data_IF_421554666210
#
_entry.id   IF_421554666210
#
_cell.length_a   1.000
_cell.length_b   1.000
_cell.length_c   1.000
_cell.angle_alpha   90.00
_cell.angle_beta   90.00
_cell.angle_gamma   90.00
#
_symmetry.space_group_name_H-M   'P 1'
#
loop_
_entity.id
_entity.type
_entity.pdbx_description
1 polymer ?
#
# COMPACT_ATOMS: atom_id res chain seq x y z
N UNK A 1 -18.29 -21.77 -8.00
CA UNK A 1 -16.59 -21.76 -8.04
C UNK A 1 -16.63 -20.50 -7.31
N UNK A 2 -15.83 -21.03 -6.42
CA UNK A 2 -14.79 -20.64 -4.92
C UNK A 2 -13.66 -19.88 -5.51
N UNK A 3 -13.14 -19.35 -4.27
CA UNK A 3 -12.13 -18.59 -5.03
C UNK A 3 -10.80 -19.09 -5.40
N UNK A 4 -10.73 -20.34 -4.68
CA UNK A 4 -9.49 -21.37 -4.96
C UNK A 4 -9.70 -22.17 -5.75
N UNK A 5 -10.94 -22.77 -7.03
CA UNK A 5 -10.92 -23.17 -7.54
C UNK A 5 -10.63 -22.35 -9.54
N UNK A 6 -11.21 -20.65 -9.04
CA UNK A 6 -10.60 -20.01 -9.91
C UNK A 6 -9.12 -19.76 -9.78
N UNK A 7 -8.29 -19.86 -9.25
CA UNK A 7 -6.97 -19.99 -9.05
C UNK A 7 -6.34 -20.93 -10.05
N UNK A 8 -6.73 -22.70 -9.48
CA UNK A 8 -6.47 -23.59 -10.28
C UNK A 8 -6.68 -23.25 -11.69
N UNK A 9 -7.74 -23.29 -11.90
CA UNK A 9 -8.62 -22.71 -13.82
C UNK A 9 -7.10 -22.05 -14.10
N UNK A 10 -7.00 -21.03 -13.68
CA UNK A 10 -5.99 -20.35 -14.60
C UNK A 10 -4.61 -20.40 -14.33
N UNK A 11 -4.25 -21.23 -13.31
CA UNK A 11 -2.86 -21.66 -13.34
C UNK A 11 -2.55 -22.49 -14.56
N UNK A 12 -3.83 -23.36 -14.77
CA UNK A 12 -3.52 -24.70 -15.49
C UNK A 12 -4.01 -24.06 -17.24
N UNK A 13 -4.25 -22.97 -17.79
CA UNK A 13 -4.92 -22.19 -18.68
C UNK A 13 -3.38 -21.51 -18.85
N UNK A 14 -2.89 -20.89 -17.99
CA UNK A 14 -1.49 -20.05 -18.48
C UNK A 14 -0.46 -20.98 -18.62
N UNK A 15 -0.13 -22.53 -17.51
CA UNK A 15 0.60 -23.73 -18.64
C UNK A 15 0.14 -24.27 -19.70
N UNK A 16 -0.78 -24.07 -19.77
CA UNK A 16 -1.09 -25.02 -21.32
C UNK A 16 -0.68 -23.82 -22.22
N UNK A 17 -1.15 -22.48 -21.78
CA UNK A 17 -0.83 -21.49 -23.27
C UNK A 17 0.50 -21.64 -22.99
N UNK A 18 1.41 -21.21 -22.61
CA UNK A 18 2.84 -21.16 -22.53
C UNK A 18 3.70 -22.56 -23.33
N UNK A 19 2.56 -23.94 -22.68
CA UNK A 19 3.20 -24.94 -24.42
C UNK A 19 2.91 -24.39 -25.19
N UNK A 20 2.28 -24.00 -25.90
CA UNK A 20 1.53 -23.59 -27.13
C UNK A 20 2.58 -22.72 -27.95
N UNK A 21 2.99 -21.74 -27.19
CA UNK A 21 3.56 -20.47 -27.72
C UNK A 21 3.09 -19.65 -28.51
N UNK A 22 1.70 -19.76 -28.37
CA UNK A 22 1.15 -18.37 -29.35
C UNK A 22 1.01 -17.13 -28.64
N UNK A 23 0.10 -16.17 -29.63
CA UNK A 23 0.32 -14.60 -28.43
C UNK A 23 -0.95 -15.33 -27.21
N UNK A 24 -0.84 -14.63 -26.43
CA UNK A 24 -2.30 -14.99 -25.45
C UNK A 24 -3.92 -14.35 -25.78
N UNK A 25 -3.63 -13.41 -26.99
CA UNK A 25 -4.74 -13.10 -27.56
C UNK A 25 -5.28 -14.57 -28.27
N UNK A 26 -4.28 -14.75 -29.41
CA UNK A 26 -4.75 -16.14 -29.91
C UNK A 26 -5.36 -17.38 -28.72
N UNK A 27 -4.53 -17.66 -28.30
CA UNK A 27 -4.90 -18.26 -27.36
C UNK A 27 -6.28 -18.50 -26.42
N UNK A 28 -6.61 -17.13 -26.10
CA UNK A 28 -7.72 -16.55 -25.77
C UNK A 28 -8.98 -16.86 -26.60
N UNK A 29 -8.50 -16.63 -27.98
CA UNK A 29 -9.85 -16.89 -28.74
C UNK A 29 -9.95 -18.38 -29.25
N UNK A 30 -8.74 -19.33 -29.29
CA UNK A 30 -9.04 -20.81 -29.15
C UNK A 30 -9.52 -21.46 -27.91
N UNK A 31 -9.40 -21.10 -26.83
CA UNK A 31 -10.01 -21.71 -25.99
C UNK A 31 -11.01 -21.11 -25.33
N UNK A 32 -11.89 -20.13 -26.45
CA UNK A 32 -13.26 -19.02 -25.91
C UNK A 32 -12.72 -18.60 -24.28
N UNK A 33 -11.87 -17.96 -24.01
CA UNK A 33 -11.02 -17.34 -22.83
C UNK A 33 -11.68 -16.06 -23.19
N UNK A 34 -11.89 -15.38 -22.44
CA UNK A 34 -12.10 -13.60 -22.00
C UNK A 34 -10.87 -12.71 -21.76
N UNK A 35 -9.87 -12.56 -22.90
CA UNK A 35 -8.68 -12.16 -22.60
C UNK A 35 -8.27 -10.68 -21.56
N UNK A 36 -9.28 -9.88 -21.09
CA UNK A 36 -8.52 -9.35 -19.80
C UNK A 36 -9.27 -10.18 -19.10
N UNK A 37 -9.40 -10.88 -18.51
CA UNK A 37 -9.51 -12.10 -17.52
C UNK A 37 -7.71 -12.28 -17.55
N UNK A 38 -7.59 -13.27 -18.67
CA UNK A 38 -6.36 -13.63 -19.12
C UNK A 38 -5.44 -12.88 -18.39
N UNK A 39 -5.36 -11.57 -19.00
CA UNK A 39 -4.19 -11.10 -19.04
C UNK A 39 -4.32 -10.86 -16.96
N UNK A 40 -4.96 -10.17 -16.55
CA UNK A 40 -5.80 -9.75 -15.06
C UNK A 40 -4.63 -11.46 -14.34
N UNK A 41 -5.28 -12.12 -14.68
CA UNK A 41 -4.88 -13.23 -13.79
C UNK A 41 -3.33 -14.31 -14.17
N UNK A 42 -2.76 -14.00 -15.28
CA UNK A 42 -1.40 -13.78 -15.57
C UNK A 42 -0.59 -13.18 -14.67
N UNK A 43 -1.55 -11.85 -14.56
CA UNK A 43 -0.34 -10.95 -13.49
C UNK A 43 -0.13 -11.26 -12.13
N UNK A 44 -1.71 -11.43 -11.84
CA UNK A 44 -1.88 -12.03 -10.53
C UNK A 44 -0.95 -13.49 -10.32
N UNK A 45 -0.60 -14.31 -11.10
CA UNK A 45 -0.15 -15.75 -10.32
C UNK A 45 1.33 -15.26 -10.83
N UNK A 46 2.17 -15.12 -11.82
CA UNK A 46 3.19 -14.07 -11.95
C UNK A 46 3.89 -13.18 -10.29
N UNK A 47 2.75 -12.55 -10.07
CA UNK A 47 3.09 -11.74 -8.81
C UNK A 47 2.89 -12.92 -7.47
N UNK A 48 2.55 -13.72 -7.44
CA UNK A 48 2.39 -14.49 -6.19
C UNK A 48 3.70 -15.60 -6.35
N UNK A 49 4.37 -16.01 -7.14
CA UNK A 49 6.28 -16.68 -7.10
C UNK A 49 6.74 -15.69 -6.60
N UNK A 50 6.87 -14.59 -6.54
CA UNK A 50 8.07 -13.19 -6.14
C UNK A 50 7.01 -12.40 -5.38
N UNK A 51 7.05 -12.11 -4.33
CA UNK A 51 7.36 -11.30 -3.12
C UNK A 51 8.75 -10.73 -3.25
N UNK A 52 8.83 -10.04 -3.99
CA UNK A 52 9.49 -8.66 -3.58
C UNK A 52 8.30 -7.26 -4.10
N UNK A 53 7.79 -6.76 -3.42
CA UNK A 53 7.18 -5.47 -2.78
C UNK A 53 7.63 -4.77 -4.68
N UNK A 54 6.39 -5.01 -5.71
CA UNK A 54 6.86 -4.19 -7.06
C UNK A 54 7.43 -2.70 -6.53
N UNK A 55 8.66 -2.35 -6.86
CA UNK A 55 9.38 -1.91 -7.25
C UNK A 55 8.82 -0.37 -7.96
N UNK A 56 8.40 0.49 -7.38
CA UNK A 56 7.27 1.82 -8.12
C UNK A 56 8.05 1.94 -9.48
N UNK A 57 7.13 1.36 -10.38
CA UNK A 57 7.21 1.78 -12.04
C UNK A 57 7.39 3.36 -11.61
N UNK A 58 8.30 4.19 -12.24
CA UNK A 58 8.13 6.09 -12.30
C UNK A 58 7.23 6.57 -13.12
N UNK A 59 6.29 6.45 -12.08
CA UNK A 59 4.90 6.90 -12.66
C UNK A 59 5.55 8.61 -12.06
N UNK A 60 5.53 9.69 -12.43
CA UNK A 60 6.21 10.87 -12.18
C UNK A 60 5.36 11.86 -10.74
N UNK A 61 4.80 10.56 -10.09
CA UNK A 61 4.36 10.79 -8.68
C UNK A 61 5.09 10.36 -7.37
N UNK A 62 5.91 11.18 -6.65
CA UNK A 62 6.46 10.74 -5.26
C UNK A 62 5.61 9.83 -4.14
N UNK A 63 6.21 8.79 -4.03
CA UNK A 63 5.10 8.25 -3.34
C UNK A 63 5.67 8.88 -1.42
N UNK A 64 4.04 9.67 -0.90
CA UNK A 64 4.26 10.44 0.30
C UNK A 64 4.12 8.76 1.03
N UNK A 65 5.07 8.79 1.66
CA UNK A 65 5.30 7.86 3.12
C UNK A 65 4.71 8.66 4.04
N UNK A 66 3.73 8.61 4.50
CA UNK A 66 2.80 8.77 6.12
C UNK A 66 4.47 8.34 7.09
N UNK A 67 5.69 9.86 7.42
CA UNK A 67 6.66 9.07 7.95
C UNK A 67 5.53 8.37 9.28
N UNK A 68 6.41 7.60 10.00
CA UNK A 68 5.91 6.63 10.95
C UNK A 68 5.42 7.89 12.18
N UNK A 69 4.17 8.04 12.45
CA UNK A 69 3.93 8.64 13.99
C UNK A 69 5.11 7.99 14.92
N UNK A 70 6.00 8.42 15.48
CA UNK A 70 6.79 7.74 16.82
C UNK A 70 5.80 7.58 17.82
N UNK A 71 4.97 7.16 17.24
CA UNK A 71 4.09 6.26 18.70
C UNK A 71 5.21 5.60 19.55
N UNK A 72 6.03 6.38 20.50
CA UNK A 72 5.23 5.85 21.86
C UNK A 72 6.32 6.67 22.48
N UNK A 73 5.97 7.65 22.84
CA UNK A 73 6.56 8.26 24.54
C UNK A 73 5.24 8.75 24.57
N UNK A 74 4.38 8.31 25.76
CA UNK A 74 2.87 9.21 26.24
C UNK A 74 2.04 9.51 25.36
N UNK A 75 1.00 8.45 25.00
CA UNK A 75 -0.32 8.84 25.10
C UNK A 75 -1.11 10.11 25.55
N UNK A 76 -0.60 10.70 26.44
CA UNK A 76 -1.23 11.90 27.01
C UNK A 76 -0.48 13.16 26.99
N UNK A 77 0.20 13.35 25.55
CA UNK A 77 0.79 14.59 25.15
C UNK A 77 -0.12 15.34 24.38
N UNK A 78 -0.77 16.36 25.57
CA UNK A 78 -1.53 17.58 24.70
C UNK A 78 -0.88 18.53 23.81
N UNK A 79 -1.31 19.04 22.63
CA UNK A 79 -0.94 20.22 21.50
C UNK A 79 -1.03 21.26 21.83
N UNK A 80 -0.79 22.16 22.17
CA UNK A 80 -1.67 23.86 21.76
C UNK A 80 -0.56 24.65 20.75
N UNK A 81 -1.60 25.13 20.07
CA UNK A 81 -1.20 25.84 18.93
C UNK A 81 -1.82 27.61 19.53
N UNK A 82 -0.53 28.37 18.69
CA UNK A 82 -0.69 29.89 19.24
C UNK A 82 -0.85 30.42 18.12
N UNK A 83 -1.69 31.87 17.85
CA UNK A 83 -2.38 32.78 16.83
C UNK A 83 -0.71 32.86 16.21
N UNK A 84 0.88 32.61 16.58
CA UNK A 84 1.86 33.14 16.13
C UNK A 84 2.56 31.95 14.97
N UNK A 85 1.86 30.91 14.88
CA UNK A 85 2.41 29.47 14.47
C UNK A 85 3.36 28.85 15.47
N UNK A 86 3.39 29.01 16.49
CA UNK A 86 4.10 28.22 17.73
C UNK A 86 3.60 27.52 17.88
N UNK A 87 3.59 25.63 17.94
CA UNK A 87 3.18 24.95 18.11
C UNK A 87 3.61 23.95 19.28
N UNK A 88 2.98 23.64 20.55
CA UNK A 88 3.95 23.55 21.75
C UNK A 88 3.27 21.71 22.41
N UNK A 89 3.99 21.09 22.10
CA UNK A 89 3.75 19.18 21.76
C UNK A 89 4.18 18.81 23.20
N UNK A 90 3.51 18.30 23.34
CA UNK A 90 4.00 17.01 24.50
C UNK A 90 3.70 17.35 26.14
N UNK A 91 2.48 17.97 26.02
CA UNK A 91 1.93 19.02 27.59
C UNK A 91 0.89 17.96 28.30
N UNK A 92 2.00 17.01 29.47
CA UNK A 92 0.78 16.52 30.62
C UNK A 92 0.96 16.84 31.83
N UNK A 93 0.01 16.22 32.82
CA UNK A 93 0.03 16.91 34.18
C UNK A 93 1.39 17.07 34.68
N UNK A 94 2.83 16.62 34.09
CA UNK A 94 3.68 17.42 35.29
C UNK A 94 4.58 18.15 34.44
N UNK A 95 4.37 18.51 33.45
CA UNK A 95 5.05 20.02 32.83
C UNK A 95 4.05 20.64 32.41
N UNK A 96 2.50 20.93 32.99
CA UNK A 96 1.38 21.84 32.68
C UNK A 96 1.71 23.04 33.45
N UNK A 97 2.55 23.28 34.46
CA UNK A 97 2.91 23.87 35.06
C UNK A 97 3.97 24.77 34.55
N UNK A 98 4.59 24.42 33.62
CA UNK A 98 5.63 25.28 33.17
C UNK A 98 5.04 25.96 31.67
N UNK A 99 4.09 25.42 31.40
CA UNK A 99 3.15 26.09 29.85
C UNK A 99 2.82 27.42 30.57
N UNK A 100 2.35 27.48 31.79
CA UNK A 100 2.41 28.97 32.47
C UNK A 100 3.15 29.48 32.06
N UNK A 101 4.47 29.45 32.87
CA UNK A 101 5.61 30.22 32.68
C UNK A 101 6.29 30.74 31.07
N UNK A 102 6.10 29.52 30.58
CA UNK A 102 7.04 30.17 28.65
C UNK A 102 5.77 31.18 28.33
N UNK A 103 4.39 31.10 28.36
CA UNK A 103 3.51 32.37 27.97
C UNK A 103 3.57 33.51 28.64
N UNK A 104 4.45 33.55 29.59
CA UNK A 104 4.43 34.99 30.28
C UNK A 104 5.54 35.77 29.66
N UNK A 105 6.54 34.85 29.37
CA UNK A 105 8.22 35.31 28.51
C UNK A 105 7.61 35.25 26.75
N UNK A 106 6.59 35.20 26.41
CA UNK A 106 5.85 35.56 25.15
C UNK A 106 5.45 37.21 25.07
#
# INVERSE_FOLDING_TARGET
MTATEKVHFWQQQITDWEATGLSGNAYCKQQSLIYHQFVYWRQKLTSVEDYPKPAPASTGFTRVVSAPSVGNADADGLTVSLPGGVSITGLHAGNIELLGAVLRQL
#
